data_IF_348987034688
#
_entry.id   IF_348987034688
#
_cell.length_a   1.000
_cell.length_b   1.000
_cell.length_c   1.000
_cell.angle_alpha   90.00
_cell.angle_beta   90.00
_cell.angle_gamma   90.00
#
_symmetry.space_group_name_H-M   'P 1'
#
loop_
_entity.id
_entity.type
_entity.pdbx_description
1 polymer ?
#
# COMPACT_ATOMS: atom_id res chain seq x y z
N UNK A 1 16.02 12.84 27.73
CA UNK A 1 15.74 12.54 26.67
C UNK A 1 13.89 12.25 26.63
N UNK A 2 12.86 12.79 25.94
CA UNK A 2 11.48 12.41 25.93
C UNK A 2 11.90 11.42 25.12
N UNK A 3 11.17 10.58 25.47
CA UNK A 3 10.93 9.61 24.85
C UNK A 3 9.54 10.15 24.38
N UNK A 4 9.24 9.97 22.72
CA UNK A 4 8.18 10.12 21.93
C UNK A 4 7.34 9.67 22.50
N UNK A 5 6.22 10.04 22.09
CA UNK A 5 4.66 9.49 22.70
C UNK A 5 4.71 8.02 21.97
N UNK A 6 3.79 7.21 22.64
CA UNK A 6 3.94 5.40 21.96
C UNK A 6 2.80 6.22 20.40
N UNK A 7 3.32 5.48 19.77
CA UNK A 7 2.35 5.94 18.07
C UNK A 7 0.91 5.68 18.30
N UNK A 8 0.67 6.42 17.97
CA UNK A 8 -1.48 6.37 18.01
C UNK A 8 -1.46 5.26 17.26
N UNK A 9 -0.76 4.40 16.15
CA UNK A 9 -1.34 3.53 15.67
C UNK A 9 -0.03 1.98 16.33
N UNK A 10 -0.58 0.89 15.66
CA UNK A 10 0.01 -0.14 15.93
C UNK A 10 1.57 -0.10 15.36
N UNK A 11 2.77 -1.05 15.46
CA UNK A 11 3.30 -1.41 14.50
C UNK A 11 3.10 -2.24 13.42
N UNK A 12 2.11 -2.63 13.05
CA UNK A 12 1.24 -3.57 12.17
C UNK A 12 0.70 -2.85 11.32
N UNK A 13 -0.20 -1.55 11.50
CA UNK A 13 -0.55 -0.79 11.30
C UNK A 13 0.45 0.56 10.47
N UNK A 14 1.40 1.14 11.18
CA UNK A 14 2.59 1.83 10.43
C UNK A 14 3.13 1.31 9.53
N UNK A 15 3.43 -0.76 9.06
CA UNK A 15 4.08 -0.97 8.36
C UNK A 15 3.34 -1.12 7.23
N UNK A 16 1.63 -1.13 7.56
CA UNK A 16 0.60 -1.69 5.94
C UNK A 16 0.48 0.12 5.91
N UNK A 17 0.51 1.14 6.78
CA UNK A 17 0.68 2.38 6.11
C UNK A 17 1.47 2.68 5.38
N UNK A 18 2.76 2.42 5.60
CA UNK A 18 4.41 2.54 4.56
C UNK A 18 4.31 1.66 3.85
N UNK A 19 3.66 0.51 3.65
CA UNK A 19 4.07 -0.31 2.32
C UNK A 19 2.85 0.81 1.22
N UNK A 20 2.04 0.81 1.40
CA UNK A 20 0.87 1.51 0.72
C UNK A 20 1.60 3.21 0.07
N UNK A 21 1.91 3.82 0.70
CA UNK A 21 2.43 5.05 0.68
C UNK A 21 4.06 4.39 -0.30
N UNK A 22 4.96 3.95 0.12
CA UNK A 22 6.22 3.19 -0.93
C UNK A 22 5.25 2.59 -2.31
N UNK A 23 4.08 1.96 -2.25
CA UNK A 23 3.83 1.56 -3.72
C UNK A 23 2.95 2.66 -4.60
N UNK A 24 2.55 3.59 -3.51
CA UNK A 24 2.15 4.80 -4.32
C UNK A 24 2.87 5.62 -5.14
N UNK A 25 4.04 6.06 -4.05
CA UNK A 25 4.90 6.59 -4.52
C UNK A 25 5.70 6.03 -5.78
N UNK A 26 5.73 4.68 -6.32
CA UNK A 26 6.39 4.14 -7.11
C UNK A 26 6.42 4.40 -8.51
N UNK A 27 5.00 4.77 -8.77
CA UNK A 27 4.79 5.50 -10.01
C UNK A 27 5.14 6.65 -10.33
N UNK A 28 6.02 7.29 -9.13
CA UNK A 28 6.49 8.67 -8.99
C UNK A 28 5.65 9.93 -8.80
N UNK A 29 4.05 9.90 -9.48
CA UNK A 29 3.10 11.02 -9.09
C UNK A 29 2.47 10.47 -8.00
N UNK A 30 2.38 10.55 -7.09
CA UNK A 30 1.12 10.87 -5.93
C UNK A 30 0.90 12.18 -5.61
N UNK A 31 -0.36 12.38 -6.11
CA UNK A 31 -0.97 13.96 -5.87
C UNK A 31 -1.08 14.29 -4.58
N UNK A 32 -1.18 15.39 -4.12
CA UNK A 32 -0.98 15.85 -2.79
C UNK A 32 -2.54 15.15 -2.37
N UNK A 33 -3.44 15.43 -3.07
CA UNK A 33 -5.11 14.93 -3.18
C UNK A 33 -5.15 14.02 -2.64
N UNK A 34 -4.39 13.14 -3.37
CA UNK A 34 -4.30 11.45 -3.27
C UNK A 34 -3.65 11.04 -1.45
N UNK A 35 -2.93 12.11 -1.66
CA UNK A 35 -2.37 11.40 -0.18
C UNK A 35 -2.78 11.80 1.06
N UNK A 36 -3.91 12.88 0.93
CA UNK A 36 -4.90 13.56 1.96
C UNK A 36 -5.89 12.76 1.82
N UNK A 37 -6.30 12.43 1.06
CA UNK A 37 -7.73 11.19 1.04
C UNK A 37 -7.10 9.98 1.82
N UNK A 38 -5.84 9.70 1.19
CA UNK A 38 -5.14 8.27 1.92
C UNK A 38 -5.22 8.76 3.74
N UNK A 39 -4.39 9.82 3.79
CA UNK A 39 -4.52 9.92 5.68
C UNK A 39 -5.86 10.45 5.94
N UNK A 40 -6.90 10.83 5.50
CA UNK A 40 -8.07 10.61 6.32
C UNK A 40 -8.68 9.60 6.28
N UNK A 41 -8.42 9.05 5.46
CA UNK A 41 -9.38 7.33 5.34
C UNK A 41 -8.62 6.24 6.34
N UNK A 42 -7.13 6.46 6.54
CA UNK A 42 -6.16 5.84 7.13
C UNK A 42 -7.04 6.39 8.87
N UNK A 43 -6.63 7.58 8.67
CA UNK A 43 -7.20 7.97 10.27
C UNK A 43 -8.54 8.23 11.18
N UNK A 44 -9.60 7.89 10.27
CA UNK A 44 -10.74 7.07 10.48
C UNK A 44 -10.59 5.69 10.68
N UNK A 45 -9.90 4.66 10.27
CA UNK A 45 -9.90 3.73 10.01
C UNK A 45 -9.36 3.04 11.58
N UNK A 46 -7.87 3.57 11.59
CA UNK A 46 -6.61 3.46 12.87
C UNK A 46 -7.21 4.07 14.25
N UNK A 47 -7.63 5.35 14.35
CA UNK A 47 -8.40 5.82 15.29
C UNK A 47 -9.57 7.05 15.43
N UNK A 48 -10.51 6.39 15.22
CA UNK A 48 -11.93 7.07 14.93
C UNK A 48 -12.50 8.07 16.14
N UNK A 49 -11.77 7.74 17.37
CA UNK A 49 -11.98 8.92 18.27
C UNK A 49 -10.45 9.78 18.75
N UNK A 50 -9.31 9.80 17.48
CA UNK A 50 -8.16 10.41 18.04
C UNK A 50 -8.42 12.08 17.15
N UNK A 51 -7.76 13.07 17.52
CA UNK A 51 -7.63 14.25 16.96
C UNK A 51 -6.95 13.99 16.09
N UNK A 52 -7.68 14.25 15.16
CA UNK A 52 -7.54 13.33 13.20
C UNK A 52 -6.46 14.33 12.91
N UNK A 53 -6.02 15.81 12.96
CA UNK A 53 -5.25 16.79 13.24
C UNK A 53 -3.95 16.20 13.51
N UNK A 54 -3.48 16.08 14.56
CA UNK A 54 -2.35 15.15 14.71
C UNK A 54 -1.85 14.00 14.63
N UNK A 55 -2.88 12.65 14.41
CA UNK A 55 -2.74 11.64 14.00
C UNK A 55 -2.59 12.05 12.29
N UNK A 56 -3.29 12.49 11.36
CA UNK A 56 -2.79 13.04 10.50
C UNK A 56 -1.73 13.41 9.76
N UNK A 57 -0.86 14.28 10.46
CA UNK A 57 0.55 14.60 10.56
C UNK A 57 1.86 13.72 10.75
N UNK A 58 0.97 12.89 11.65
CA UNK A 58 2.14 11.61 12.35
C UNK A 58 2.01 10.82 11.26
N UNK A 59 1.08 10.39 10.43
CA UNK A 59 0.97 9.57 9.47
C UNK A 59 1.37 10.03 8.01
N UNK A 60 1.35 11.18 8.12
CA UNK A 60 2.23 11.57 6.96
C UNK A 60 3.57 11.96 6.89
N UNK A 61 3.78 12.09 8.16
CA UNK A 61 5.56 12.07 8.49
C UNK A 61 5.90 10.36 8.33
N UNK A 62 4.91 9.37 8.72
CA UNK A 62 5.46 8.31 7.96
C UNK A 62 5.45 7.78 6.67
N UNK A 63 4.54 8.17 5.92
CA UNK A 63 4.68 8.97 4.40
C UNK A 63 5.39 8.72 3.85
N UNK A 64 5.96 9.97 4.37
CA UNK A 64 7.27 10.93 3.81
C UNK A 64 8.31 10.66 4.28
N UNK A 65 8.15 9.25 5.23
CA UNK A 65 9.89 8.73 5.49
C UNK A 65 9.79 7.41 4.39
N UNK A 66 10.03 7.37 3.30
CA UNK A 66 10.55 6.74 1.93
C UNK A 66 11.46 5.86 2.29
N UNK A 67 10.69 4.72 3.14
CA UNK A 67 11.24 3.46 3.35
C UNK A 67 10.92 2.63 2.12
N UNK A 68 12.48 1.89 1.80
CA UNK A 68 12.35 0.92 1.14
C UNK A 68 11.37 -0.28 1.46
N UNK A 69 10.94 -1.05 -0.33
CA UNK A 69 9.31 -1.46 0.41
C UNK A 69 10.21 -2.99 0.65
N UNK A 70 11.63 -3.91 0.69
CA UNK A 70 12.05 -4.38 0.88
C UNK A 70 12.25 -4.88 2.65
N UNK A 71 12.27 -3.61 3.03
CA UNK A 71 12.86 -3.32 4.59
C UNK A 71 11.37 -3.51 5.10
N UNK A 72 10.09 -2.94 4.28
CA UNK A 72 8.48 -3.36 4.67
C UNK A 72 8.37 -4.47 4.81
N UNK A 73 8.58 -5.41 3.87
CA UNK A 73 8.53 -7.11 3.66
C UNK A 73 9.06 -8.10 4.85
N UNK A 74 9.99 -7.62 5.02
CA UNK A 74 10.84 -8.30 6.00
C UNK A 74 9.81 -7.95 7.53
N UNK A 75 9.41 -6.56 7.65
CA UNK A 75 8.29 -6.61 8.91
C UNK A 75 6.73 -7.56 8.60
N UNK A 76 6.58 -8.10 7.55
CA UNK A 76 4.94 -8.85 7.20
C UNK A 76 5.64 -10.23 8.06
N UNK A 77 5.10 -10.51 9.23
CA UNK A 77 4.75 -11.74 9.71
C UNK A 77 4.29 -12.54 9.35
N UNK A 78 2.98 -12.64 8.87
CA UNK A 78 1.58 -13.42 8.75
C UNK A 78 1.54 -13.02 6.73
N UNK A 79 1.45 -14.54 6.34
CA UNK A 79 1.24 -14.69 4.43
C UNK A 79 0.30 -13.34 4.22
N UNK A 80 -0.85 -13.47 5.18
CA UNK A 80 -1.65 -12.59 4.31
C UNK A 80 -1.77 -11.00 4.47
N UNK A 81 -0.61 -11.06 5.07
CA UNK A 81 0.79 -9.68 4.98
C UNK A 81 0.67 -9.16 3.56
N UNK A 82 1.59 -10.41 3.24
CA UNK A 82 2.39 -10.72 1.85
C UNK A 82 1.49 -11.08 0.65
N UNK A 83 -0.01 -11.21 1.05
CA UNK A 83 -0.50 -11.72 0.18
C UNK A 83 -1.36 -9.83 -0.29
N UNK A 84 -1.60 -9.07 0.80
CA UNK A 84 -2.14 -8.07 0.25
C UNK A 84 -0.90 -7.30 -0.40
N UNK A 85 0.38 -7.01 0.00
CA UNK A 85 1.44 -6.57 -0.20
C UNK A 85 1.58 -6.76 -1.69
N UNK A 86 1.63 -8.36 -2.13
CA UNK A 86 1.31 -8.31 -3.39
C UNK A 86 0.28 -7.80 -4.28
N UNK A 87 -0.98 -8.18 -4.27
CA UNK A 87 -2.48 -7.19 -4.89
C UNK A 87 -2.14 -5.95 -5.32
N UNK A 88 -1.92 -5.29 -3.73
CA UNK A 88 -1.33 -4.00 -4.02
C UNK A 88 -0.30 -3.45 -5.18
N UNK A 89 1.00 -4.33 -4.96
CA UNK A 89 1.93 -4.11 -6.05
C UNK A 89 1.72 -4.54 -7.46
N UNK A 90 0.98 -5.52 -7.63
CA UNK A 90 0.00 -5.70 -8.77
C UNK A 90 -1.16 -4.61 -9.51
N UNK A 91 -1.72 -3.99 -8.43
CA UNK A 91 -2.43 -2.83 -8.65
C UNK A 91 -1.78 -1.61 -9.06
N UNK A 92 -0.68 -1.49 -8.71
CA UNK A 92 -0.23 -0.40 -9.49
C UNK A 92 0.20 -0.31 -10.18
N UNK A 93 1.24 -1.43 -10.89
CA UNK A 93 1.46 -1.84 -12.19
C UNK A 93 0.81 -1.89 -13.30
N UNK A 94 -0.24 -2.01 -12.70
CA UNK A 94 -1.27 -2.57 -13.71
C UNK A 94 -2.40 -1.60 -13.99
N UNK A 95 -2.40 -0.28 -12.73
CA UNK A 95 -2.96 0.90 -13.17
C UNK A 95 -1.98 1.78 -13.82
N UNK A 96 -0.79 1.90 -13.83
CA UNK A 96 0.13 2.49 -14.33
C UNK A 96 0.04 2.81 -15.50
N UNK A 97 -1.05 2.05 -16.45
CA UNK A 97 -1.18 2.48 -17.98
C UNK A 97 -1.55 3.84 -18.05
N UNK A 98 -0.38 4.92 -18.36
CA UNK A 98 -0.57 6.05 -18.75
C UNK A 98 -1.19 6.47 -20.05
N UNK A 99 -1.75 5.50 -20.84
CA UNK A 99 -1.88 5.15 -22.40
C UNK A 99 -2.46 3.97 -22.63
N UNK A 100 -3.58 4.11 -22.98
CA UNK A 100 -4.72 3.10 -23.52
C UNK A 100 -3.94 2.04 -24.85
N UNK A 101 -2.99 2.36 -25.36
CA UNK A 101 -2.43 2.25 -26.39
C UNK A 101 -1.16 1.16 -25.70
N UNK A 102 -1.10 1.94 -24.79
CA UNK A 102 0.60 0.58 -24.34
C UNK A 102 0.41 -0.80 -23.80
N UNK A 103 1.11 -1.72 -23.55
CA UNK A 103 1.30 -3.17 -23.02
C UNK A 103 0.92 -2.51 -20.96
N UNK A 104 -0.37 -3.21 -20.34
CA UNK A 104 -0.66 -2.93 -18.99
C UNK A 104 0.51 -2.47 -18.75
N UNK A 105 1.58 -3.36 -18.50
CA UNK A 105 2.67 -3.47 -17.47
C UNK A 105 3.76 -3.52 -18.62
N UNK A 106 4.47 -2.30 -18.11
CA UNK A 106 6.02 -2.66 -18.57
C UNK A 106 7.20 -3.01 -18.12
N UNK A 107 8.39 -3.20 -19.02
CA UNK A 107 9.30 -4.30 -18.54
C UNK A 107 10.01 -3.86 -17.53
N UNK A 108 10.08 -2.25 -17.06
CA UNK A 108 10.58 -2.12 -15.61
C UNK A 108 9.87 -2.28 -14.40
N UNK A 109 8.60 -2.22 -14.58
CA UNK A 109 7.37 -2.62 -13.70
C UNK A 109 7.31 -4.09 -13.40
N UNK A 110 7.43 -5.26 -14.19
CA UNK A 110 7.17 -6.21 -14.50
C UNK A 110 9.01 -6.91 -13.59
N UNK A 111 9.72 -5.85 -13.79
CA UNK A 111 11.11 -6.46 -12.96
C UNK A 111 11.06 -6.48 -11.38
N UNK A 112 9.96 -4.99 -11.27
CA UNK A 112 10.02 -4.62 -10.21
C UNK A 112 9.02 -5.59 -9.23
N UNK A 113 8.48 -6.09 -10.21
CA UNK A 113 7.12 -7.05 -9.65
C UNK A 113 7.47 -8.21 -9.50
N UNK A 114 8.42 -8.69 -9.99
CA UNK A 114 9.31 -9.86 -9.84
C UNK A 114 9.60 -9.95 -8.63
N UNK A 115 10.56 -8.93 -8.69
CA UNK A 115 11.71 -8.76 -7.48
C UNK A 115 10.72 -8.87 -5.95
N UNK A 116 9.52 -8.37 -5.94
CA UNK A 116 8.69 -8.53 -5.08
C UNK A 116 7.49 -9.78 -5.02
N UNK A 117 7.55 -10.36 -5.83
CA UNK A 117 6.83 -12.01 -5.68
C UNK A 117 8.00 -13.23 -4.91
N UNK A 118 9.50 -12.20 -5.53
CA UNK A 118 10.63 -13.22 -4.72
C UNK A 118 11.04 -13.09 -3.66
N UNK A 119 10.83 -11.67 -3.55
CA UNK A 119 10.57 -11.02 -1.68
C UNK A 119 9.64 -11.91 -0.84
N UNK A 120 8.69 -12.01 -1.85
CA UNK A 120 7.64 -12.14 -0.15
C UNK A 120 7.69 -14.06 -0.48
N UNK A 121 8.39 -14.28 -1.35
CA UNK A 121 8.58 -15.93 -1.25
C UNK A 121 6.77 -16.63 -0.88
N UNK A 122 6.20 -16.02 -2.16
CA UNK A 122 4.87 -16.81 -2.07
C UNK A 122 4.97 -18.01 -3.46
N UNK A 123 3.75 -19.15 -3.02
CA UNK A 123 3.37 -19.70 -4.06
C UNK A 123 2.82 -19.48 -5.14
N UNK A 124 3.15 -19.56 -6.39
CA UNK A 124 2.78 -19.43 -8.15
C UNK A 124 1.54 -19.19 -7.65
N UNK A 125 0.85 -20.27 -6.78
CA UNK A 125 -0.69 -20.67 -6.84
C UNK A 125 -1.64 -19.56 -6.47
N UNK A 126 -0.93 -18.52 -4.95
CA UNK A 126 -1.31 -17.43 -4.68
C UNK A 126 -1.02 -16.72 -5.42
N UNK A 127 -0.07 -16.49 -5.77
CA UNK A 127 0.91 -15.09 -6.84
C UNK A 127 -0.62 -15.17 -8.44
N UNK A 128 -0.86 -16.39 -8.96
CA UNK A 128 -1.90 -16.23 -9.58
C UNK A 128 -3.40 -15.37 -9.32
N UNK A 129 -3.57 -16.19 -8.24
CA UNK A 129 -4.89 -15.96 -7.78
C UNK A 129 -5.39 -14.43 -7.13
N UNK A 130 -4.02 -14.07 -6.68
CA UNK A 130 -3.84 -12.89 -6.62
C UNK A 130 -3.92 -11.60 -7.71
N UNK A 131 -3.06 -11.74 -8.41
CA UNK A 131 -3.27 -11.35 -9.83
C UNK A 131 -4.63 -11.43 -10.27
N UNK A 132 -5.04 -12.57 -10.27
CA UNK A 132 -6.46 -12.63 -11.00
C UNK A 132 -7.46 -11.72 -10.53
N UNK A 133 -7.64 -11.51 -9.28
CA UNK A 133 -8.69 -10.77 -8.38
C UNK A 133 -8.20 -9.44 -8.33
N UNK A 134 -7.08 -8.90 -8.66
CA UNK A 134 -6.57 -7.97 -8.87
C UNK A 134 -7.13 -7.53 -10.23
N UNK A 135 -6.76 -7.75 -11.31
CA UNK A 135 -7.39 -7.41 -12.47
C UNK A 135 -8.30 -7.44 -12.89
N UNK A 136 -9.57 -8.03 -11.48
CA UNK A 136 -11.11 -8.34 -11.83
C UNK A 136 -11.63 -6.99 -11.00
N UNK A 137 -11.06 -6.19 -10.00
CA UNK A 137 -10.99 -5.13 -9.43
C UNK A 137 -11.19 -4.03 -10.49
N UNK A 138 -12.51 -3.34 -11.15
CA UNK A 138 -12.77 -2.34 -11.33
C UNK A 138 -11.74 -1.27 -11.58
N UNK A 139 -11.44 -0.70 -12.95
CA UNK A 139 -10.33 0.51 -12.85
C UNK A 139 -11.05 1.41 -12.82
N UNK A 140 -12.04 1.90 -12.22
CA UNK A 140 -13.19 3.07 -12.25
C UNK A 140 -12.57 4.15 -11.04
N UNK A 141 -12.23 3.63 -9.85
CA UNK A 141 -11.42 4.20 -8.74
C UNK A 141 -10.19 4.26 -9.05
N UNK A 142 -9.89 5.74 -8.51
CA UNK A 142 -8.26 5.97 -8.14
C UNK A 142 -7.57 4.97 -7.14
N UNK A 143 -6.24 4.59 -7.70
CA UNK A 143 -5.59 3.35 -7.02
C UNK A 143 -5.08 3.24 -5.21
N UNK A 144 -5.06 4.63 -5.22
CA UNK A 144 -5.35 5.03 -3.88
C UNK A 144 -6.32 4.66 -3.25
N UNK A 145 -7.59 4.90 -3.38
CA UNK A 145 -8.82 4.49 -2.79
C UNK A 145 -8.93 3.18 -2.84
N UNK A 146 -8.57 2.59 -3.74
CA UNK A 146 -8.82 0.72 -4.19
C UNK A 146 -7.98 0.41 -2.57
N UNK A 147 -6.14 0.76 -2.72
CA UNK A 147 -5.52 0.53 -1.61
C UNK A 147 -6.17 0.86 -0.50
N UNK A 148 -6.64 1.85 0.09
CA UNK A 148 -7.25 2.26 1.76
C UNK A 148 -8.79 1.27 1.96
N UNK A 149 -9.51 0.94 0.70
CA UNK A 149 -10.33 0.16 0.74
C UNK A 149 -10.15 -1.59 1.17
N UNK A 150 -8.96 -1.45 0.62
CA UNK A 150 -8.67 -3.38 0.94
C UNK A 150 -7.81 -3.26 1.70
N UNK A 151 -7.44 -2.64 2.17
CA UNK A 151 -6.55 -2.33 4.07
C UNK A 151 -8.10 -2.09 4.96
N UNK A 152 -8.44 -1.56 4.77
CA UNK A 152 -9.95 -1.43 5.56
C UNK A 152 -10.49 -2.58 6.00
N UNK A 153 -10.97 -3.53 4.95
CA UNK A 153 -11.11 -4.42 4.63
C UNK A 153 -10.66 -5.39 5.47
N UNK A 154 -9.36 -5.90 5.49
CA UNK A 154 -8.56 -6.29 6.21
C UNK A 154 -7.96 -6.64 7.57
N UNK A 155 -8.18 -4.72 7.89
CA UNK A 155 -7.97 -4.35 9.34
C UNK A 155 -9.39 -4.91 10.46
N UNK A 156 -10.49 -4.74 9.36
CA UNK A 156 -12.31 -4.53 10.13
C UNK A 156 -12.74 -6.07 10.17
N UNK A 157 -11.65 -7.23 9.23
CA UNK A 157 -12.10 -8.66 8.68
C UNK A 157 -11.07 -9.44 9.95
#
# INVERSE_FOLDING_TARGET
MQTPPPPSITPRQMNLLRIVASMAWADGELATEEVNFMLDRFCSLFAPNADGQQMQQELRDYIMQNIPLDELIHQLETQDERELVLQLGYEVISSSSRTPDEPKINTDEAAAYQKLVQLLNLPEDAVKRIEAEASAADTSQGIVEKMAQKLEKFIKG
#
